data_IF_217602908312
#
_entry.id   IF_217602908312
#
_cell.length_a   1.000
_cell.length_b   1.000
_cell.length_c   1.000
_cell.angle_alpha   90.00
_cell.angle_beta   90.00
_cell.angle_gamma   90.00
#
_symmetry.space_group_name_H-M   'P 1'
#
loop_
_entity.id
_entity.type
_entity.pdbx_description
1 polymer ?
#
# COMPACT_ATOMS: atom_id res chain seq x y z
N UNK A 1 -16.02 -17.92 -15.96
CA UNK A 1 -17.40 -18.03 -17.10
C UNK A 1 -16.92 -17.20 -17.78
N UNK A 2 -16.97 -17.33 -19.40
CA UNK A 2 -16.64 -16.25 -20.62
C UNK A 2 -17.66 -15.79 -21.38
N UNK A 3 -18.03 -14.90 -20.72
CA UNK A 3 -19.02 -14.04 -21.30
C UNK A 3 -18.63 -13.08 -22.40
N UNK A 4 -18.67 -13.08 -23.74
CA UNK A 4 -17.61 -12.57 -24.56
C UNK A 4 -18.70 -10.99 -25.09
N UNK A 5 -19.59 -10.63 -24.94
CA UNK A 5 -20.90 -9.83 -25.03
C UNK A 5 -20.48 -8.80 -23.54
N UNK A 6 -20.45 -9.31 -22.56
CA UNK A 6 -20.63 -9.19 -21.29
C UNK A 6 -18.78 -8.28 -21.30
N UNK A 7 -18.11 -8.62 -21.42
CA UNK A 7 -16.89 -8.29 -21.57
C UNK A 7 -16.56 -7.06 -22.46
N UNK A 8 -17.24 -7.18 -23.84
CA UNK A 8 -17.45 -5.78 -24.47
C UNK A 8 -17.86 -4.39 -23.75
N UNK A 9 -18.69 -4.73 -23.23
CA UNK A 9 -19.70 -3.98 -22.40
C UNK A 9 -18.60 -3.37 -21.23
N UNK A 10 -17.98 -4.64 -20.52
CA UNK A 10 -17.16 -4.16 -19.32
C UNK A 10 -15.84 -3.55 -19.71
N UNK A 11 -15.15 -3.75 -21.03
CA UNK A 11 -14.25 -2.44 -21.65
C UNK A 11 -14.85 -1.70 -22.09
N UNK A 12 -15.78 -0.80 -22.42
CA UNK A 12 -15.85 0.45 -22.95
C UNK A 12 -16.09 0.83 -21.91
N UNK A 13 -17.11 -0.12 -20.68
CA UNK A 13 -17.30 0.97 -19.52
C UNK A 13 -15.94 1.34 -18.60
N UNK A 14 -14.74 0.32 -18.39
CA UNK A 14 -14.18 0.83 -17.56
C UNK A 14 -13.32 1.36 -18.31
N UNK A 15 -13.04 2.03 -19.84
CA UNK A 15 -12.47 3.06 -20.28
C UNK A 15 -12.60 4.35 -20.50
N UNK A 16 -14.25 4.50 -20.27
CA UNK A 16 -14.46 5.94 -20.01
C UNK A 16 -14.37 6.11 -18.08
N UNK A 17 -14.70 4.85 -17.59
CA UNK A 17 -14.35 5.51 -15.75
C UNK A 17 -12.82 5.89 -15.94
N UNK A 18 -12.08 4.84 -16.82
CA UNK A 18 -10.23 5.65 -16.56
C UNK A 18 -10.44 7.00 -17.16
N UNK A 19 -11.16 7.28 -18.34
CA UNK A 19 -10.95 8.59 -18.80
C UNK A 19 -11.69 10.01 -17.67
N UNK A 20 -12.29 9.40 -17.16
CA UNK A 20 -13.32 10.21 -16.07
C UNK A 20 -12.13 10.96 -14.61
N UNK A 21 -11.55 9.77 -15.21
CA UNK A 21 -10.62 9.70 -13.63
C UNK A 21 -9.15 10.65 -13.73
N UNK A 22 -8.75 10.74 -15.74
CA UNK A 22 -7.95 11.35 -15.62
C UNK A 22 -8.14 13.19 -16.31
N UNK A 23 -9.23 13.25 -16.78
CA UNK A 23 -10.52 14.51 -17.17
C UNK A 23 -10.83 15.56 -16.18
N UNK A 24 -11.43 14.55 -15.51
CA UNK A 24 -12.48 15.57 -14.17
C UNK A 24 -11.95 15.22 -12.87
N UNK A 25 -11.65 16.57 -11.86
CA UNK A 25 -10.90 16.30 -10.81
C UNK A 25 -11.98 15.70 -9.91
N UNK A 26 -13.11 16.02 -9.84
CA UNK A 26 -14.01 16.10 -8.93
C UNK A 26 -14.24 14.36 -8.72
N UNK A 27 -14.87 14.11 -9.96
CA UNK A 27 -15.07 12.72 -10.54
C UNK A 27 -13.70 11.56 -9.61
N UNK A 28 -12.12 12.13 -10.08
CA UNK A 28 -10.91 11.75 -9.55
C UNK A 28 -11.05 11.39 -7.83
N UNK A 29 -11.55 12.71 -6.96
CA UNK A 29 -11.07 12.94 -5.44
C UNK A 29 -12.72 11.92 -5.14
N UNK A 30 -14.00 11.84 -5.86
CA UNK A 30 -14.58 10.93 -5.29
C UNK A 30 -14.95 9.14 -5.48
N UNK A 31 -14.27 9.37 -6.79
CA UNK A 31 -14.14 7.44 -6.88
C UNK A 31 -12.89 6.96 -7.39
N UNK A 32 -11.78 7.85 -7.40
CA UNK A 32 -10.20 7.36 -7.80
C UNK A 32 -9.48 7.32 -6.07
N UNK A 33 -9.82 7.39 -5.16
CA UNK A 33 -9.67 7.29 -4.27
C UNK A 33 -9.38 6.27 -3.48
N UNK A 34 -8.66 5.33 -2.98
CA UNK A 34 -8.97 3.89 -2.90
C UNK A 34 -9.03 3.48 -1.22
N UNK A 35 -8.66 4.86 -0.44
CA UNK A 35 -8.79 4.91 0.99
C UNK A 35 -7.50 4.54 1.35
N UNK A 36 -7.63 4.54 2.90
CA UNK A 36 -6.15 3.89 3.73
C UNK A 36 -5.41 2.85 3.16
N UNK A 37 -5.35 2.65 1.93
CA UNK A 37 -4.48 1.55 1.39
C UNK A 37 -2.41 1.30 1.74
N UNK A 38 -1.57 1.02 0.71
CA UNK A 38 0.07 1.12 1.32
C UNK A 38 0.47 2.44 1.57
N UNK A 39 0.04 3.37 0.52
CA UNK A 39 0.48 4.28 0.50
C UNK A 39 0.18 4.99 2.01
N UNK A 40 -0.97 5.44 2.28
CA UNK A 40 -1.52 6.09 3.62
C UNK A 40 -0.64 5.63 5.08
N UNK A 41 -0.70 4.12 4.73
CA UNK A 41 -0.12 3.48 5.89
C UNK A 41 1.39 3.52 6.40
N UNK A 42 1.95 3.66 5.09
CA UNK A 42 3.72 3.89 5.38
C UNK A 42 3.91 5.31 5.24
N UNK A 43 3.13 6.02 4.68
CA UNK A 43 3.94 7.70 4.86
C UNK A 43 2.59 8.79 5.75
N UNK A 44 1.37 8.03 5.72
CA UNK A 44 0.77 9.10 6.55
C UNK A 44 -0.15 7.95 7.52
N UNK A 45 0.09 7.54 8.61
CA UNK A 45 0.01 6.61 9.18
C UNK A 45 -0.90 7.64 10.48
N UNK A 46 -1.86 7.70 10.64
CA UNK A 46 -3.22 8.30 11.50
C UNK A 46 -2.53 8.00 13.25
N UNK A 47 -2.25 9.12 13.53
CA UNK A 47 -2.02 8.95 15.49
C UNK A 47 -3.65 9.08 16.14
N UNK A 48 -3.91 8.63 17.03
CA UNK A 48 -4.96 8.69 17.67
C UNK A 48 -5.58 10.28 18.31
N UNK A 49 -3.74 10.82 18.64
CA UNK A 49 -4.00 12.10 19.42
C UNK A 49 -4.48 13.47 18.13
N UNK A 50 -3.86 13.29 16.80
CA UNK A 50 -3.84 13.99 15.49
C UNK A 50 -2.56 13.75 15.18
N UNK A 51 -2.50 14.04 13.83
CA UNK A 51 -1.48 14.31 12.95
C UNK A 51 -0.97 12.80 12.79
N UNK A 52 0.17 12.41 12.14
CA UNK A 52 0.58 11.12 11.28
C UNK A 52 1.85 10.55 11.98
N UNK A 53 2.02 9.40 11.63
CA UNK A 53 3.59 8.78 11.47
C UNK A 53 3.70 8.42 9.93
N UNK A 54 5.34 9.14 9.35
CA UNK A 54 5.70 8.65 8.07
C UNK A 54 7.01 7.67 8.90
N UNK A 55 6.60 6.24 8.75
CA UNK A 55 7.13 5.23 8.86
C UNK A 55 8.84 4.82 7.92
N UNK A 56 8.48 5.78 6.30
CA UNK A 56 9.26 5.32 5.68
C UNK A 56 10.34 6.15 5.99
N UNK A 57 10.34 7.40 6.11
CA UNK A 57 10.81 8.74 6.47
C UNK A 57 11.97 8.14 7.54
N UNK A 58 10.49 7.47 8.67
CA UNK A 58 11.99 7.09 10.08
C UNK A 58 12.67 5.92 9.99
N UNK A 59 12.47 5.09 9.23
CA UNK A 59 12.87 3.80 8.58
C UNK A 59 14.49 4.60 7.96
N UNK A 60 14.33 5.33 6.76
CA UNK A 60 15.26 5.84 6.23
C UNK A 60 16.51 6.46 7.26
N UNK A 61 15.43 7.64 8.09
CA UNK A 61 16.70 8.10 8.94
C UNK A 61 17.17 7.15 9.90
N UNK A 62 16.82 6.00 10.03
CA UNK A 62 17.70 4.93 10.54
C UNK A 62 18.36 4.40 10.44
N UNK A 63 18.39 4.07 9.10
CA UNK A 63 19.30 3.35 7.98
C UNK A 63 20.70 4.63 8.25
N UNK A 64 20.48 5.40 8.26
CA UNK A 64 21.65 6.80 7.87
C UNK A 64 22.48 6.67 9.31
N UNK A 65 21.82 6.97 10.61
CA UNK A 65 22.00 7.28 12.26
C UNK A 65 22.28 5.98 13.18
N UNK A 66 21.33 4.94 13.11
CA UNK A 66 21.51 3.86 13.32
C UNK A 66 21.57 2.13 12.42
N UNK A 67 22.01 2.18 11.76
CA UNK A 67 22.15 1.26 10.90
C UNK A 67 22.45 -0.41 11.67
N UNK A 68 22.60 -0.50 12.55
CA UNK A 68 22.70 -1.77 13.29
C UNK A 68 21.54 -2.19 14.19
N UNK A 69 20.35 -1.42 14.28
CA UNK A 69 18.47 -0.90 14.25
C UNK A 69 18.22 -1.92 14.10
N UNK A 70 17.83 -3.26 15.33
CA UNK A 70 16.80 -4.48 15.04
C UNK A 70 15.37 -3.77 14.63
N UNK A 71 14.48 -2.72 14.81
CA UNK A 71 13.49 -1.87 14.73
C UNK A 71 13.48 -1.18 13.54
N UNK A 72 13.49 -1.64 12.78
CA UNK A 72 13.76 -0.60 11.58
C UNK A 72 12.72 -1.25 10.46
N UNK A 73 11.56 -1.50 11.28
CA UNK A 73 10.22 -1.94 10.83
C UNK A 73 8.90 -1.10 9.88
N UNK A 74 8.61 -1.11 8.80
CA UNK A 74 7.29 -0.83 8.00
C UNK A 74 6.28 -1.70 8.23
N UNK A 75 4.80 -1.36 8.61
CA UNK A 75 3.89 -1.96 8.60
C UNK A 75 2.39 -1.18 8.22
N UNK A 76 1.84 -2.16 7.28
CA UNK A 76 0.59 -1.87 6.65
C UNK A 76 -0.69 -2.58 7.31
N UNK A 77 -0.14 -2.91 8.44
CA UNK A 77 -1.38 -3.33 8.88
C UNK A 77 -1.76 -2.89 10.23
N UNK A 78 -2.96 -1.84 9.82
CA UNK A 78 -3.77 -1.05 11.04
C UNK A 78 -5.07 -1.86 11.20
N UNK A 79 -4.95 -2.44 12.47
CA UNK A 79 -6.09 -3.11 13.16
C UNK A 79 -7.76 -2.75 13.13
N UNK A 80 -7.59 -0.64 12.77
CA UNK A 80 -8.36 0.07 13.16
C UNK A 80 -9.39 -0.11 11.51
N UNK A 81 -8.19 -0.38 10.27
CA UNK A 81 -8.66 -0.21 8.93
C UNK A 81 -8.94 -1.25 8.38
N UNK A 82 -8.29 -2.50 8.76
CA UNK A 82 -8.77 -3.65 8.23
C UNK A 82 -9.94 -4.02 8.02
N UNK A 83 -10.97 -4.12 9.05
CA UNK A 83 -12.21 -4.16 9.18
C UNK A 83 -13.23 -3.74 8.08
N UNK A 84 -12.68 -2.72 7.66
CA UNK A 84 -13.23 -1.66 6.65
C UNK A 84 -12.92 -1.48 5.20
N UNK A 85 -11.46 -2.03 5.09
CA UNK A 85 -10.61 -2.25 4.00
C UNK A 85 -11.34 -3.60 2.82
N UNK A 86 -11.24 -2.65 1.62
CA UNK A 86 -12.02 -3.62 0.15
C UNK A 86 -11.13 -4.68 0.17
N UNK A 87 -9.99 -4.54 0.39
CA UNK A 87 -8.50 -5.76 0.41
C UNK A 87 -7.66 -5.47 1.59
N UNK A 88 -7.52 -5.90 2.75
CA UNK A 88 -6.44 -5.65 3.69
C UNK A 88 -4.97 -5.98 3.25
N UNK A 89 -4.04 -5.64 3.57
CA UNK A 89 -2.65 -5.39 2.73
C UNK A 89 -2.30 -6.89 2.75
N UNK A 90 -2.00 -7.46 1.78
CA UNK A 90 -1.82 -8.89 1.61
C UNK A 90 0.15 -8.83 1.90
N UNK A 91 1.32 -7.73 1.85
CA UNK A 91 2.20 -7.57 1.94
C UNK A 91 2.24 -6.78 3.48
N UNK A 92 2.05 -7.64 4.38
CA UNK A 92 1.39 -7.01 6.34
C UNK A 92 2.34 -5.97 6.82
N UNK A 93 4.09 -6.12 6.66
CA UNK A 93 5.05 -5.64 6.93
C UNK A 93 6.72 -6.06 6.36
N UNK A 94 7.22 -5.29 6.47
CA UNK A 94 8.96 -5.33 6.05
C UNK A 94 10.12 -5.20 7.08
N UNK A 95 10.88 -5.59 7.07
CA UNK A 95 12.04 -5.32 8.09
C UNK A 95 13.58 -4.82 7.40
N UNK A 96 14.34 -3.63 7.56
CA UNK A 96 15.30 -3.31 7.39
C UNK A 96 16.33 -4.28 7.99
N UNK A 97 17.71 -4.32 7.26
CA UNK A 97 18.82 -4.66 8.12
C UNK A 97 20.24 -4.34 7.60
N UNK A 98 20.97 -3.88 8.26
CA UNK A 98 22.27 -3.39 7.44
C UNK A 98 23.16 -3.93 7.96
N UNK A 99 24.23 -4.77 7.53
CA UNK A 99 25.46 -5.47 7.71
C UNK A 99 26.51 -5.48 6.72
N UNK A 100 28.24 -5.02 7.06
CA UNK A 100 29.07 -4.85 6.21
C UNK A 100 28.47 -4.17 4.98
N UNK A 101 28.60 -2.76 5.11
CA UNK A 101 27.80 -1.81 4.21
C UNK A 101 26.52 -2.15 3.37
N UNK A 102 25.90 -3.31 3.43
CA UNK A 102 25.03 -4.00 2.87
C UNK A 102 23.77 -3.67 3.34
N UNK A 103 22.40 -3.82 2.40
CA UNK A 103 20.88 -3.28 2.90
C UNK A 103 19.82 -4.81 2.86
N UNK A 104 19.79 -5.44 3.66
CA UNK A 104 18.62 -6.37 3.23
C UNK A 104 17.38 -5.81 3.54
N UNK A 105 16.43 -6.81 3.14
CA UNK A 105 14.67 -6.21 3.52
C UNK A 105 14.50 -7.93 3.61
N UNK A 106 13.67 -7.95 4.72
CA UNK A 106 12.89 -9.38 4.72
C UNK A 106 10.74 -8.66 4.85
N UNK A 107 10.54 -9.41 3.77
CA UNK A 107 9.06 -8.90 3.51
C UNK A 107 8.49 -10.28 4.62
N UNK A 108 7.14 -9.78 4.96
CA UNK A 108 6.15 -10.80 5.66
C UNK A 108 4.65 -10.57 4.99
N UNK A 109 4.48 -11.42 4.18
CA UNK A 109 3.29 -11.52 3.57
C UNK A 109 2.38 -12.67 3.82
N UNK A 110 1.66 -12.00 3.96
CA UNK A 110 0.36 -13.03 4.69
C UNK A 110 -0.70 -14.10 3.16
N UNK A 111 -0.44 -13.24 2.82
CA UNK A 111 -1.35 -14.08 1.27
C UNK A 111 -0.27 -13.90 0.31
N UNK A 112 0.05 -14.83 -0.65
CA UNK A 112 0.60 -14.82 -1.75
C UNK A 112 0.40 -15.59 -2.70
N UNK A 113 -0.67 -15.26 -4.11
CA UNK A 113 -0.49 -15.62 -5.72
C UNK A 113 0.12 -16.16 -6.16
N UNK A 114 0.86 -17.27 -5.56
CA UNK A 114 1.96 -17.79 -6.60
C UNK A 114 2.31 -17.32 -8.02
N UNK A 115 1.46 -17.73 -8.52
CA UNK A 115 1.53 -17.46 -10.11
C UNK A 115 1.15 -16.39 -11.19
N UNK A 116 0.53 -15.22 -10.39
CA UNK A 116 0.34 -13.97 -10.98
C UNK A 116 1.07 -12.68 -9.97
N UNK A 117 1.00 -13.05 -8.31
CA UNK A 117 1.59 -11.79 -7.60
C UNK A 117 2.90 -12.16 -7.30
N UNK A 118 3.61 -13.26 -6.69
CA UNK A 118 4.84 -13.31 -6.13
C UNK A 118 5.79 -13.06 -6.77
#
# INVERSE_FOLDING_TARGET
QSDPEFNKIYQAEMKKFDQRILDDEDFAKKYGNLGDVYGAQWRHWEKREGGFIDQIADVIKQIKETPDSRRMIVTAWNPEDVPTSALPPCHVMFQFYVVDGKISVQLYQRSGDMFLGV
#
